data_IF_510995835871
#
_entry.id   IF_510995835871
#
_cell.length_a   1.000
_cell.length_b   1.000
_cell.length_c   1.000
_cell.angle_alpha   90.00
_cell.angle_beta   90.00
_cell.angle_gamma   90.00
#
_symmetry.space_group_name_H-M   'P 1'
#
loop_
_entity.id
_entity.type
_entity.pdbx_description
1 polymer ?
#
# COMPACT_ATOMS: atom_id res chain seq x y z
N UNK A 1 -4.19 9.59 20.90
CA UNK A 1 -3.28 9.18 19.91
C UNK A 1 -3.63 7.73 20.55
N UNK A 2 -3.65 6.25 19.92
CA UNK A 2 -3.19 4.94 20.35
C UNK A 2 -2.19 4.16 19.48
N UNK A 3 -1.13 3.77 20.29
CA UNK A 3 0.10 3.28 19.44
C UNK A 3 0.25 1.75 20.02
N UNK A 4 -0.03 1.33 18.73
CA UNK A 4 0.07 -0.38 18.52
C UNK A 4 1.27 -0.84 17.78
N UNK A 5 2.19 -1.42 18.44
CA UNK A 5 3.54 -2.70 17.95
C UNK A 5 3.49 -3.63 19.00
N UNK A 6 4.22 -4.67 18.57
CA UNK A 6 4.94 -5.47 19.40
C UNK A 6 6.41 -4.88 20.09
N UNK A 7 7.33 -5.50 21.00
CA UNK A 7 8.42 -5.00 21.18
C UNK A 7 9.43 -5.64 19.95
N UNK A 8 9.29 -6.37 19.82
CA UNK A 8 10.17 -6.81 18.53
C UNK A 8 10.19 -5.85 17.10
N UNK A 9 8.82 -5.82 17.21
CA UNK A 9 8.92 -4.05 16.10
C UNK A 9 9.66 -3.27 16.25
N UNK A 10 9.54 -2.52 18.09
CA UNK A 10 10.14 -1.38 17.94
C UNK A 10 11.46 -1.70 18.12
N UNK A 11 11.55 -2.87 18.46
CA UNK A 11 13.49 -3.10 18.74
C UNK A 11 14.42 -3.19 17.42
N UNK A 12 13.34 -3.78 16.32
CA UNK A 12 13.76 -3.66 15.07
C UNK A 12 13.67 -2.11 14.47
N UNK A 13 12.46 -1.31 14.89
CA UNK A 13 12.62 0.68 14.08
C UNK A 13 13.83 1.30 15.14
N UNK A 14 14.26 0.63 16.15
CA UNK A 14 15.47 1.71 16.72
C UNK A 14 16.54 0.89 16.22
N UNK A 15 16.88 0.02 15.17
CA UNK A 15 18.02 -0.48 14.38
C UNK A 15 18.31 -0.07 13.24
N UNK A 16 17.02 0.68 12.74
CA UNK A 16 16.83 0.82 11.33
C UNK A 16 17.41 2.09 11.30
N UNK A 17 17.98 2.79 10.17
CA UNK A 17 18.54 4.01 9.37
C UNK A 17 17.50 5.11 8.92
N UNK A 18 16.27 4.36 8.71
CA UNK A 18 15.79 4.91 7.98
C UNK A 18 14.00 4.29 8.05
N UNK A 19 13.03 4.91 7.45
CA UNK A 19 11.97 4.12 7.86
C UNK A 19 10.78 5.03 6.94
N UNK A 20 9.36 4.03 6.51
CA UNK A 20 8.76 5.47 5.43
C UNK A 20 7.51 5.23 6.57
N UNK A 21 6.54 6.64 6.41
CA UNK A 21 5.51 7.06 7.41
C UNK A 21 4.60 7.71 6.59
N UNK A 22 3.33 7.18 6.54
CA UNK A 22 2.00 7.40 5.85
C UNK A 22 0.47 7.44 6.35
N UNK A 23 0.13 7.83 6.30
CA UNK A 23 -1.59 8.12 6.49
C UNK A 23 -2.27 7.53 5.74
N UNK A 24 -3.47 6.59 6.57
CA UNK A 24 -4.63 5.71 5.39
C UNK A 24 -6.03 6.54 6.48
N UNK A 25 -6.44 7.01 5.22
CA UNK A 25 -7.72 7.31 5.83
C UNK A 25 -9.07 6.66 5.39
N UNK A 26 -8.50 5.16 5.05
CA UNK A 26 -10.21 4.63 4.77
C UNK A 26 -10.21 3.32 5.53
N UNK A 27 -9.37 3.30 6.32
CA UNK A 27 -8.86 1.66 7.42
C UNK A 27 -10.40 1.97 8.37
N UNK A 28 -10.53 2.96 8.84
CA UNK A 28 -11.78 3.08 10.40
C UNK A 28 -12.69 3.93 9.66
N UNK A 29 -13.88 3.29 10.40
CA UNK A 29 -15.64 3.60 9.96
C UNK A 29 -15.33 5.18 10.28
N UNK A 30 -14.96 5.51 11.55
CA UNK A 30 -14.75 7.18 11.72
C UNK A 30 -14.26 8.22 11.21
N UNK A 31 -15.13 9.19 10.38
CA UNK A 31 -14.37 10.07 9.83
C UNK A 31 -13.10 11.38 10.65
N UNK A 32 -13.05 10.51 11.73
CA UNK A 32 -12.90 11.71 13.14
C UNK A 32 -11.05 10.87 12.86
N UNK A 33 -10.99 9.96 12.33
CA UNK A 33 -9.68 9.04 13.19
C UNK A 33 -9.12 8.58 11.67
N UNK A 34 -8.00 8.71 11.87
CA UNK A 34 -6.83 7.98 10.59
C UNK A 34 -5.86 7.59 11.43
N UNK A 35 -5.43 6.38 10.52
CA UNK A 35 -4.24 5.89 10.86
C UNK A 35 -2.84 5.74 10.08
N UNK A 36 -1.60 6.23 10.98
CA UNK A 36 -0.46 6.38 10.57
C UNK A 36 0.27 5.15 10.34
N UNK A 37 1.01 4.38 9.51
CA UNK A 37 1.82 3.77 9.32
C UNK A 37 3.12 3.81 9.67
N UNK A 38 4.15 3.28 10.57
CA UNK A 38 5.85 3.11 10.40
C UNK A 38 5.83 2.09 9.78
N UNK A 39 6.70 1.97 8.43
CA UNK A 39 7.09 1.01 7.46
C UNK A 39 8.44 0.61 7.30
N UNK A 40 9.28 -0.44 7.01
CA UNK A 40 10.37 -0.41 6.12
C UNK A 40 10.26 -1.38 5.01
N UNK A 41 10.69 -1.47 4.00
CA UNK A 41 11.45 -2.26 2.98
C UNK A 41 12.37 -3.52 3.74
N UNK A 42 11.95 -4.71 3.77
CA UNK A 42 13.50 -5.74 3.49
C UNK A 42 13.85 -6.01 2.65
N UNK A 43 14.58 -5.35 2.16
CA UNK A 43 15.57 -5.56 0.37
C UNK A 43 15.58 -7.24 0.40
N UNK A 44 16.43 -7.79 1.46
CA UNK A 44 16.81 -9.11 1.79
C UNK A 44 15.74 -10.40 1.95
N UNK A 45 14.28 -9.77 2.02
CA UNK A 45 13.21 -10.35 2.20
C UNK A 45 12.14 -10.30 0.87
N UNK A 46 12.81 -8.96 0.19
CA UNK A 46 11.79 -8.59 -0.32
C UNK A 46 10.12 -8.28 0.02
N UNK A 47 10.29 -7.77 1.49
CA UNK A 47 8.92 -7.45 1.85
C UNK A 47 8.50 -6.08 2.94
N UNK A 48 7.64 -5.91 2.90
CA UNK A 48 7.56 -4.82 3.92
C UNK A 48 7.00 -4.77 4.79
N UNK A 49 7.38 -4.47 6.26
CA UNK A 49 7.34 -4.68 7.74
C UNK A 49 6.48 -3.31 8.02
N UNK A 50 5.39 -3.32 8.78
CA UNK A 50 5.22 -2.34 9.39
C UNK A 50 5.30 -2.53 11.05
N UNK A 51 6.10 -1.53 11.84
CA UNK A 51 7.15 -1.39 12.58
C UNK A 51 5.90 -0.73 14.11
N UNK A 52 4.97 0.49 13.47
CA UNK A 52 4.30 1.01 14.58
C UNK A 52 3.44 1.52 13.65
N UNK A 53 1.73 1.47 14.69
CA UNK A 53 0.41 1.87 14.50
C UNK A 53 0.56 3.06 15.22
N UNK A 54 -0.03 4.17 14.61
CA UNK A 54 -0.61 5.09 15.82
C UNK A 54 -2.17 5.38 15.27
N UNK A 55 -3.25 5.05 15.94
CA UNK A 55 -4.52 5.85 15.70
C UNK A 55 -4.43 6.93 16.29
N UNK A 56 -4.87 7.95 15.40
CA UNK A 56 -4.88 9.31 15.49
C UNK A 56 -6.57 10.07 14.89
N UNK A 57 -6.18 11.33 15.75
CA UNK A 57 -8.08 12.63 15.33
C UNK A 57 -7.19 13.73 15.03
N UNK A 58 -6.11 13.73 15.18
CA UNK A 58 -5.52 14.84 14.71
C UNK A 58 -4.66 14.55 13.73
N UNK A 59 -5.20 15.79 12.49
CA UNK A 59 -4.82 15.66 11.23
C UNK A 59 -4.48 17.31 11.35
N UNK A 60 -2.97 17.72 12.33
CA UNK A 60 -2.64 19.24 12.26
C UNK A 60 -1.12 19.19 12.10
N UNK A 61 -0.63 20.06 12.45
CA UNK A 61 0.97 20.35 12.81
C UNK A 61 1.06 19.56 13.81
N UNK A 62 0.57 20.47 14.64
CA UNK A 62 0.78 20.06 16.09
C UNK A 62 0.36 18.54 16.26
N UNK A 63 -0.67 18.01 16.05
CA UNK A 63 -1.14 16.47 15.81
C UNK A 63 0.11 15.81 15.94
N UNK A 64 1.14 15.97 14.32
CA UNK A 64 2.16 15.34 14.17
C UNK A 64 3.16 15.43 14.76
N UNK A 65 3.63 16.50 15.13
CA UNK A 65 4.59 17.07 16.36
C UNK A 65 4.22 16.31 17.68
N UNK A 66 3.19 16.40 18.09
CA UNK A 66 2.82 15.25 19.38
C UNK A 66 3.19 13.76 19.18
N UNK A 67 2.73 13.58 17.77
CA UNK A 67 2.93 12.36 17.32
C UNK A 67 4.48 11.51 17.52
N UNK A 68 5.19 12.42 16.19
CA UNK A 68 6.67 12.04 16.57
C UNK A 68 7.15 11.92 17.77
N UNK A 69 7.21 12.90 18.37
CA UNK A 69 7.33 13.16 19.78
C UNK A 69 7.02 12.16 21.09
N UNK A 70 5.41 11.23 20.93
CA UNK A 70 5.41 10.22 21.52
C UNK A 70 6.32 9.47 20.53
N UNK A 71 6.04 8.73 19.61
CA UNK A 71 6.31 7.55 18.65
C UNK A 71 8.27 7.74 19.04
N UNK A 72 9.07 8.50 18.91
CA UNK A 72 10.19 8.26 19.40
C UNK A 72 10.45 7.86 20.95
N UNK A 73 10.19 8.94 21.94
CA UNK A 73 10.41 8.51 23.24
C UNK A 73 9.13 7.66 23.49
N UNK A 74 8.26 6.29 23.03
CA UNK A 74 8.00 5.34 22.61
C UNK A 74 9.18 4.11 22.44
N UNK A 75 9.69 4.92 21.35
CA UNK A 75 10.80 3.92 20.62
C UNK A 75 11.98 3.84 21.94
N UNK A 76 12.32 4.75 22.63
CA UNK A 76 13.44 5.16 23.34
C UNK A 76 13.24 4.46 24.68
N UNK A 77 11.78 4.03 25.26
CA UNK A 77 11.10 3.60 26.64
C UNK A 77 11.45 2.40 26.22
N UNK A 78 10.73 1.63 25.02
CA UNK A 78 11.14 0.31 24.67
C UNK A 78 12.37 -0.74 24.85
N UNK A 79 13.00 0.30 23.87
CA UNK A 79 14.53 -0.35 23.20
C UNK A 79 15.42 -0.10 24.24
N UNK A 80 15.17 0.57 25.06
CA UNK A 80 16.57 1.18 26.21
C UNK A 80 17.71 1.91 25.30
N UNK A 81 17.11 2.17 23.84
CA UNK A 81 18.14 3.46 23.03
C UNK A 81 17.45 4.40 22.61
N UNK A 82 18.40 5.50 22.60
CA UNK A 82 18.30 7.37 22.30
C UNK A 82 17.92 6.73 20.63
N UNK A 83 16.89 7.72 20.22
CA UNK A 83 16.47 7.81 19.06
C UNK A 83 17.90 9.03 18.86
N UNK A 84 18.37 8.89 17.92
CA UNK A 84 19.24 9.74 16.95
C UNK A 84 19.24 9.91 15.44
N UNK A 85 19.61 10.87 15.01
CA UNK A 85 18.86 11.47 13.81
C UNK A 85 20.40 11.86 13.46
N UNK A 86 21.33 11.62 12.10
CA UNK A 86 22.23 11.91 11.61
C UNK A 86 22.25 12.99 11.32
N UNK A 87 21.46 13.79 10.82
CA UNK A 87 21.60 15.31 10.38
C UNK A 87 22.29 16.40 11.65
N UNK A 88 21.73 16.09 12.92
CA UNK A 88 21.58 16.38 14.30
C UNK A 88 22.67 15.74 15.38
N UNK A 89 23.13 14.47 14.97
CA UNK A 89 23.88 13.86 16.40
C UNK A 89 25.05 13.32 15.64
N UNK A 90 25.35 13.37 14.12
CA UNK A 90 26.09 12.23 13.80
C UNK A 90 26.17 10.69 13.59
N UNK A 91 25.13 10.51 13.85
CA UNK A 91 24.62 8.88 13.77
C UNK A 91 23.21 8.79 14.23
N UNK A 92 22.59 7.63 13.77
CA UNK A 92 21.51 7.25 13.69
C UNK A 92 20.70 7.12 12.02
N UNK A 93 19.15 7.79 12.29
CA UNK A 93 18.18 8.13 11.11
C UNK A 93 19.15 8.65 9.99
N UNK A 94 19.28 8.46 9.14
CA UNK A 94 19.65 9.62 7.62
C UNK A 94 18.65 9.95 7.46
N UNK A 95 17.59 9.15 7.40
CA UNK A 95 15.95 9.52 6.16
C UNK A 95 15.31 8.88 6.91
N UNK A 96 14.05 10.04 6.81
CA UNK A 96 12.39 9.26 6.97
C UNK A 96 11.37 9.83 5.59
N UNK A 97 11.02 8.67 4.85
CA UNK A 97 10.55 8.81 3.92
C UNK A 97 8.90 8.83 4.44
N UNK A 98 8.46 10.10 3.68
CA UNK A 98 7.15 10.71 4.11
C UNK A 98 6.11 10.63 2.32
N UNK A 99 4.56 11.24 3.02
CA UNK A 99 4.21 11.69 2.27
C UNK A 99 4.33 12.97 1.97
N UNK A 100 3.83 14.03 0.65
CA UNK A 100 3.73 15.33 0.58
C UNK A 100 3.11 16.11 1.34
N UNK A 101 2.11 15.77 2.37
CA UNK A 101 1.47 16.43 3.84
C UNK A 101 2.41 17.80 4.13
N UNK A 102 1.88 18.80 4.00
CA UNK A 102 2.64 19.53 4.89
C UNK A 102 2.49 19.55 6.22
N UNK A 103 1.61 19.52 6.60
CA UNK A 103 1.52 19.55 8.22
C UNK A 103 2.05 18.09 8.98
N UNK A 104 2.15 17.22 8.03
CA UNK A 104 3.36 15.86 8.67
C UNK A 104 4.96 16.46 8.64
N UNK A 105 5.43 16.87 7.80
CA UNK A 105 6.99 17.16 7.50
C UNK A 105 6.81 18.33 8.74
N UNK A 106 6.29 19.63 8.68
CA UNK A 106 6.03 20.30 9.62
C UNK A 106 6.20 19.97 11.02
N UNK A 107 5.39 18.95 11.47
CA UNK A 107 5.20 18.44 12.95
C UNK A 107 6.46 17.54 13.26
N UNK A 108 7.29 17.52 12.48
CA UNK A 108 8.11 16.42 12.06
C UNK A 108 9.59 17.78 12.46
N UNK A 109 9.15 18.84 12.00
CA UNK A 109 10.43 19.65 12.00
C UNK A 109 10.33 20.53 12.93
N UNK A 110 9.40 20.81 13.98
CA UNK A 110 9.16 21.00 15.01
C UNK A 110 9.83 20.52 16.35
N UNK A 111 9.75 18.64 16.09
CA UNK A 111 9.89 17.85 16.89
C UNK A 111 11.38 17.69 16.92
N UNK A 112 12.23 18.16 16.04
CA UNK A 112 13.87 17.90 15.38
C UNK A 112 14.52 19.58 16.10
N UNK A 113 13.56 20.16 15.68
CA UNK A 113 14.04 21.72 16.53
C UNK A 113 13.74 21.62 18.23
N UNK A 114 13.30 21.00 18.52
CA UNK A 114 13.25 20.49 20.10
C UNK A 114 13.86 20.04 20.80
N UNK A 115 14.88 19.03 19.70
CA UNK A 115 16.07 18.56 19.72
C UNK A 115 17.34 18.56 19.65
N UNK A 116 16.99 19.33 18.68
CA UNK A 116 18.80 20.12 18.62
C UNK A 116 19.02 21.09 18.73
N UNK A 117 20.51 20.83 19.53
CA UNK A 117 21.16 21.70 20.56
C UNK A 117 22.05 23.11 19.79
N UNK A 118 21.68 22.36 18.81
CA UNK A 118 22.19 23.81 17.70
C UNK A 118 21.25 25.19 17.32
N UNK A 119 20.18 24.49 17.51
CA UNK A 119 18.53 25.62 16.97
C UNK A 119 19.02 25.89 15.61
N UNK A 120 19.10 25.08 14.86
CA UNK A 120 19.58 25.00 13.46
C UNK A 120 18.15 25.24 13.16
N UNK A 121 17.53 25.69 11.97
CA UNK A 121 16.16 26.00 11.46
C UNK A 121 15.77 24.79 11.01
N UNK A 122 14.34 25.24 11.25
CA UNK A 122 13.74 23.39 10.75
C UNK A 122 13.70 23.52 9.12
N UNK A 123 13.87 24.59 8.28
CA UNK A 123 13.58 24.11 6.84
C UNK A 123 15.28 23.36 6.58
N UNK A 124 16.28 23.70 7.58
CA UNK A 124 17.69 22.85 7.55
C UNK A 124 17.71 21.51 7.67
N UNK A 125 16.63 20.92 9.21
CA UNK A 125 16.74 19.59 9.54
C UNK A 125 16.23 19.08 8.91
N UNK A 126 14.78 19.93 7.65
CA UNK A 126 13.90 18.82 7.10
C UNK A 126 14.70 18.76 6.05
N UNK A 127 15.35 19.00 4.76
CA UNK A 127 15.98 19.41 4.01
C UNK A 127 17.20 18.08 4.31
N UNK A 128 17.97 17.98 5.19
CA UNK A 128 18.59 16.99 5.86
C UNK A 128 18.29 15.48 5.80
N UNK A 129 16.66 15.41 6.02
CA UNK A 129 16.30 13.85 6.44
C UNK A 129 14.93 13.88 6.07
N UNK A 130 14.68 14.69 5.17
CA UNK A 130 13.42 14.18 4.33
C UNK A 130 13.19 13.35 3.03
N UNK A 131 12.81 12.41 3.02
CA UNK A 131 12.82 11.82 1.33
C UNK A 131 11.33 11.73 1.08
N UNK A 132 10.55 12.18 0.14
CA UNK A 132 9.22 12.00 -0.29
C UNK A 132 9.18 11.17 -1.50
N UNK A 133 7.73 10.90 -1.26
CA UNK A 133 7.31 9.11 -1.85
C UNK A 133 7.33 9.79 -3.27
N UNK A 134 7.71 8.54 -4.02
CA UNK A 134 7.85 8.81 -5.30
C UNK A 134 6.06 8.72 -5.96
N UNK A 135 5.56 8.43 -5.33
CA UNK A 135 4.57 7.51 -5.87
C UNK A 135 3.40 8.47 -5.45
N UNK A 136 3.28 8.98 -4.06
CA UNK A 136 2.42 10.57 -3.85
C UNK A 136 3.03 11.59 -4.61
N UNK A 137 4.03 11.44 -5.09
CA UNK A 137 4.72 12.95 -6.00
C UNK A 137 3.89 12.29 -7.29
N UNK A 138 3.37 11.17 -7.90
CA UNK A 138 3.20 11.11 -9.43
C UNK A 138 1.33 11.19 -8.83
N UNK A 139 0.93 10.60 -8.39
CA UNK A 139 -0.23 11.09 -7.69
C UNK A 139 -0.45 13.09 -8.04
N UNK A 140 0.02 13.32 -7.50
CA UNK A 140 0.07 14.74 -7.37
C UNK A 140 0.22 15.74 -9.06
N UNK A 141 1.00 14.91 -9.73
CA UNK A 141 0.93 15.71 -10.85
C UNK A 141 -0.53 15.11 -11.61
N UNK A 142 -0.75 13.47 -11.48
CA UNK A 142 -2.24 13.28 -12.12
C UNK A 142 -3.62 14.05 -11.56
N UNK A 143 -3.43 14.76 -10.05
CA UNK A 143 -4.43 15.93 -9.47
C UNK A 143 -4.17 17.01 -10.46
N UNK A 144 -2.96 17.73 -10.93
CA UNK A 144 -2.81 19.07 -11.32
C UNK A 144 -3.31 18.32 -13.28
N UNK A 145 -2.92 17.41 -14.12
CA UNK A 145 -3.06 17.18 -15.52
C UNK A 145 -3.95 16.01 -15.32
N UNK A 146 -4.65 15.38 -14.66
CA UNK A 146 -5.64 14.55 -15.18
C UNK A 146 -5.06 13.08 -15.54
N UNK A 147 -5.67 12.13 -14.79
CA UNK A 147 -5.55 10.81 -14.69
C UNK A 147 -4.96 10.25 -16.69
N UNK A 148 -6.60 10.17 -17.17
CA UNK A 148 -5.92 10.36 -18.44
C UNK A 148 -4.72 10.97 -19.15
N UNK A 149 -4.21 11.95 -18.86
CA UNK A 149 -3.08 12.47 -19.22
C UNK A 149 -1.56 12.13 -18.60
N UNK A 150 -1.65 10.93 -17.96
CA UNK A 150 -0.76 9.92 -17.35
C UNK A 150 0.12 9.14 -18.87
N UNK A 151 1.59 9.63 -18.87
CA UNK A 151 2.81 9.10 -19.88
C UNK A 151 2.52 10.30 -21.05
N UNK A 152 2.50 11.69 -21.19
CA UNK A 152 2.25 12.64 -21.93
C UNK A 152 3.21 13.12 -21.61
N UNK A 153 3.72 13.87 -22.75
CA UNK A 153 4.81 15.04 -22.82
C UNK A 153 4.69 15.53 -21.60
N UNK A 154 4.05 16.19 -20.95
CA UNK A 154 3.34 17.03 -20.08
C UNK A 154 4.11 16.64 -18.82
N UNK A 155 3.31 14.95 -18.36
CA UNK A 155 3.62 14.13 -17.70
C UNK A 155 4.96 14.15 -17.23
N UNK A 156 5.25 13.63 -18.38
CA UNK A 156 7.30 13.43 -18.72
C UNK A 156 7.77 14.65 -17.88
N UNK A 157 7.43 15.85 -18.37
CA UNK A 157 8.29 16.85 -18.38
C UNK A 157 8.01 17.58 -16.43
N UNK A 158 7.05 17.20 -16.20
CA UNK A 158 7.03 17.42 -14.69
C UNK A 158 7.49 16.04 -13.56
N UNK A 159 7.34 15.03 -14.09
CA UNK A 159 8.71 13.98 -13.84
C UNK A 159 9.85 14.14 -13.65
N UNK A 160 10.35 14.78 -14.57
CA UNK A 160 11.86 15.07 -14.95
C UNK A 160 12.51 15.92 -13.86
N UNK A 161 11.69 16.39 -12.77
CA UNK A 161 11.99 17.12 -11.45
C UNK A 161 12.78 16.11 -10.91
N UNK A 162 12.86 14.98 -10.83
CA UNK A 162 12.89 13.87 -9.93
C UNK A 162 14.31 13.47 -10.35
N UNK A 163 15.08 13.61 -11.76
CA UNK A 163 15.99 13.44 -12.56
C UNK A 163 17.00 14.76 -12.78
N UNK A 164 16.65 16.13 -12.75
CA UNK A 164 18.04 16.62 -12.72
C UNK A 164 19.21 16.69 -12.14
N UNK A 165 19.70 16.69 -12.64
CA UNK A 165 21.50 16.59 -12.00
C UNK A 165 22.17 18.01 -11.52
N UNK A 166 21.21 19.08 -11.84
CA UNK A 166 21.39 20.33 -10.70
C UNK A 166 20.55 20.81 -9.98
N UNK A 167 20.54 21.67 -9.08
CA UNK A 167 19.85 22.39 -8.23
C UNK A 167 19.28 23.92 -9.29
N UNK A 168 20.13 24.29 -10.18
CA UNK A 168 20.02 25.08 -11.08
C UNK A 168 19.03 24.71 -12.03
N UNK A 169 19.29 23.58 -12.52
CA UNK A 169 18.37 22.25 -13.62
C UNK A 169 16.86 22.73 -12.85
N UNK A 170 17.09 22.14 -11.77
CA UNK A 170 15.83 21.97 -11.34
C UNK A 170 14.72 23.19 -11.05
N UNK A 171 14.90 24.37 -10.87
CA UNK A 171 14.48 25.74 -10.28
C UNK A 171 14.64 26.46 -12.06
N UNK A 172 15.31 25.76 -12.95
CA UNK A 172 15.10 26.39 -14.53
C UNK A 172 13.51 25.36 -14.90
N UNK A 173 13.44 24.31 -14.39
CA UNK A 173 12.37 23.74 -15.33
C UNK A 173 11.26 24.17 -14.43
N UNK A 174 11.16 24.37 -12.94
CA UNK A 174 10.23 24.88 -12.55
C UNK A 174 9.69 26.46 -13.09
N UNK A 175 10.55 27.21 -13.24
CA UNK A 175 10.33 28.38 -13.65
C UNK A 175 9.48 28.12 -15.62
N UNK A 176 9.78 27.37 -16.21
CA UNK A 176 9.15 26.98 -17.51
C UNK A 176 7.95 26.21 -17.28
N UNK A 177 7.80 25.81 -16.24
CA UNK A 177 6.40 24.94 -15.66
C UNK A 177 5.42 25.75 -15.56
N UNK A 178 5.91 27.11 -14.28
CA UNK A 178 5.01 28.08 -13.97
C UNK A 178 4.59 29.10 -15.39
N UNK A 179 5.38 29.67 -16.38
CA UNK A 179 5.78 30.19 -17.05
C UNK A 179 4.65 29.57 -18.60
N UNK A 180 4.74 28.25 -18.97
CA UNK A 180 4.20 27.84 -20.25
C UNK A 180 2.83 26.40 -19.86
N UNK A 181 2.34 26.47 -19.09
CA UNK A 181 1.55 25.80 -18.35
C UNK A 181 0.54 25.79 -17.77
N UNK A 182 -0.47 25.67 -17.79
CA UNK A 182 -2.01 25.61 -17.39
C UNK A 182 -1.78 26.40 -15.82
N UNK A 183 -2.70 27.07 -15.31
CA UNK A 183 -2.73 27.09 -13.95
C UNK A 183 -2.76 26.40 -12.74
N UNK A 184 -3.43 24.73 -13.25
CA UNK A 184 -3.20 23.65 -12.19
C UNK A 184 -1.40 23.71 -11.96
N UNK A 185 -1.42 23.39 -13.42
CA UNK A 185 0.47 22.80 -13.37
C UNK A 185 1.09 24.09 -12.26
N UNK A 186 1.02 25.22 -13.00
CA UNK A 186 1.60 26.97 -11.96
C UNK A 186 1.32 26.72 -11.22
N UNK A 187 0.43 26.43 -10.15
CA UNK A 187 -0.02 26.35 -8.68
C UNK A 187 0.71 25.00 -8.38
N UNK A 188 0.86 23.86 -8.91
CA UNK A 188 1.39 22.54 -8.51
C UNK A 188 3.01 23.14 -8.46
N UNK A 189 3.72 23.45 -9.92
CA UNK A 189 4.83 24.14 -10.09
C UNK A 189 5.20 25.29 -9.18
N UNK A 190 4.42 26.01 -8.30
CA UNK A 190 4.82 27.14 -7.25
C UNK A 190 5.22 26.04 -6.06
N UNK A 191 4.55 25.00 -5.60
CA UNK A 191 4.47 24.19 -4.25
C UNK A 191 5.62 23.60 -4.52
N UNK A 192 6.14 23.25 -5.47
CA UNK A 192 7.73 22.51 -5.68
C UNK A 192 8.69 22.53 -5.82
N UNK A 193 8.50 24.33 -5.77
CA UNK A 193 9.58 25.27 -5.41
C UNK A 193 10.26 25.19 -4.13
N UNK A 194 9.12 24.89 -3.03
CA UNK A 194 9.50 25.00 -1.74
C UNK A 194 10.94 24.24 -1.70
N UNK A 195 11.91 24.90 -0.66
CA UNK A 195 12.78 24.62 -0.35
C UNK A 195 13.21 22.69 0.01
N UNK A 196 11.73 22.59 1.01
CA UNK A 196 11.93 21.05 1.69
C UNK A 196 11.63 20.58 0.28
N UNK A 197 10.53 20.44 0.08
CA UNK A 197 9.64 20.07 -1.33
C UNK A 197 10.86 19.37 -2.47
N UNK A 198 12.40 20.43 -3.16
CA UNK A 198 12.74 20.40 -3.77
C UNK A 198 14.19 19.10 -3.04
N UNK A 199 14.75 19.40 -1.73
CA UNK A 199 15.50 18.60 -0.97
C UNK A 199 14.88 17.13 -0.60
N UNK A 200 13.96 17.29 -0.33
CA UNK A 200 13.41 15.69 -0.51
C UNK A 200 12.85 14.82 -1.68
N UNK A 201 12.87 15.41 -2.80
CA UNK A 201 12.73 15.21 -4.27
C UNK A 201 13.70 14.39 -4.84
N UNK A 202 14.63 15.73 -4.95
CA UNK A 202 15.83 15.06 -6.06
C UNK A 202 17.08 15.29 -5.39
N UNK A 203 17.84 14.18 -5.50
CA UNK A 203 19.30 14.13 -5.10
C UNK A 203 20.38 15.41 -5.27
N UNK A 204 20.58 15.65 -6.37
CA UNK A 204 21.20 17.49 -6.49
C UNK A 204 20.56 18.23 -5.79
N UNK A 205 19.32 18.44 -5.05
CA UNK A 205 18.90 19.53 -4.47
C UNK A 205 18.94 19.08 -2.67
N UNK A 206 19.07 17.69 -2.65
CA UNK A 206 18.60 17.47 -1.08
C UNK A 206 20.47 17.29 -0.31
N UNK A 207 20.27 17.65 0.91
CA UNK A 207 21.40 17.82 1.50
C UNK A 207 21.76 16.40 2.60
N UNK A 208 21.28 15.11 1.95
CA UNK A 208 21.13 13.80 2.78
C UNK A 208 22.40 13.79 1.46
N UNK A 209 23.30 13.14 2.36
CA UNK A 209 24.23 12.18 1.46
C UNK A 209 23.79 11.52 0.61
N UNK A 210 24.40 11.71 -1.07
CA UNK A 210 24.16 11.24 -2.22
C UNK A 210 23.98 9.31 -2.13
N UNK A 211 24.46 8.75 -1.33
CA UNK A 211 24.58 7.20 -1.00
C UNK A 211 23.36 7.33 -0.20
N UNK A 212 23.04 7.48 0.78
CA UNK A 212 22.07 7.59 1.33
C UNK A 212 20.35 7.77 0.99
N UNK A 213 20.53 8.75 -0.04
CA UNK A 213 19.68 9.64 -0.72
C UNK A 213 18.63 8.10 -2.10
N UNK A 214 19.88 7.82 -2.22
CA UNK A 214 19.42 6.52 -3.50
C UNK A 214 19.13 4.83 -2.69
N UNK A 215 19.76 5.01 -1.54
CA UNK A 215 19.79 4.07 -1.00
C UNK A 215 17.87 4.09 -0.71
N UNK A 216 17.60 5.30 -0.26
CA UNK A 216 15.91 5.67 0.16
C UNK A 216 15.05 5.50 -0.28
N UNK A 217 15.64 6.16 -1.64
CA UNK A 217 14.91 6.45 -2.71
C UNK A 217 14.30 5.48 -3.91
N UNK A 218 15.17 4.24 -3.75
CA UNK A 218 15.05 2.54 -4.73
C UNK A 218 13.94 2.17 -3.57
N UNK A 219 13.14 2.63 -2.52
CA UNK A 219 12.14 1.37 -1.90
C UNK A 219 11.05 2.21 -1.09
N UNK A 220 10.92 3.58 -2.56
CA UNK A 220 9.52 4.46 -1.82
C UNK A 220 8.21 3.90 -2.26
N UNK A 221 7.86 2.26 -2.00
CA UNK A 221 7.14 1.82 -2.68
C UNK A 221 6.15 0.93 -1.38
N UNK A 222 7.14 0.81 -0.20
CA UNK A 222 7.07 0.00 1.23
C UNK A 222 5.50 0.54 1.61
N UNK A 223 4.62 1.44 1.59
CA UNK A 223 3.94 1.75 2.53
C UNK A 223 2.76 1.39 1.78
N UNK A 224 2.52 1.84 0.37
CA UNK A 224 1.36 1.63 -0.50
C UNK A 224 0.50 -0.03 -0.59
N UNK A 225 1.89 -0.99 -0.36
CA UNK A 225 1.51 -2.18 -0.32
C UNK A 225 0.99 -2.61 1.01
N UNK A 226 1.96 -1.98 1.76
CA UNK A 226 1.49 -2.10 3.56
C UNK A 226 -0.38 -1.48 3.64
N UNK A 227 -0.48 -0.53 2.73
CA UNK A 227 -2.04 0.10 2.90
C UNK A 227 -2.37 -1.33 2.14
N UNK A 228 -2.42 -1.38 1.44
CA UNK A 228 -2.85 -2.16 0.11
C UNK A 228 -3.33 -3.92 1.10
N UNK A 229 -2.13 -4.37 1.42
CA UNK A 229 -2.36 -5.63 3.33
C UNK A 229 -3.15 -5.38 4.01
N UNK A 230 -2.99 -4.16 4.83
CA UNK A 230 -4.19 -3.36 5.76
C UNK A 230 -5.47 -3.78 5.11
N UNK A 231 -5.44 -3.12 4.08
CA UNK A 231 -7.32 -3.09 3.34
C UNK A 231 -7.77 -4.58 3.09
N UNK A 232 -6.65 -5.68 3.02
CA UNK A 232 -7.00 -7.07 2.58
C UNK A 232 -8.05 -7.48 3.89
N UNK A 233 -7.50 -7.30 5.17
CA UNK A 233 -8.41 -7.69 6.46
C UNK A 233 -9.66 -6.46 6.96
N UNK A 234 -9.91 -6.31 5.62
CA UNK A 234 -11.64 -4.89 5.75
C UNK A 234 -11.50 -3.43 5.61
N UNK A 235 -12.38 -2.59 4.83
CA UNK A 235 -12.19 -1.14 5.09
C UNK A 235 -13.27 -1.07 6.45
N UNK A 236 -13.35 0.23 6.42
CA UNK A 236 -14.31 1.01 7.51
C UNK A 236 -14.96 -0.09 8.83
N UNK A 237 -13.44 -0.51 9.69
CA UNK A 237 -13.51 -1.53 10.62
C UNK A 237 -14.11 -0.05 11.91
N UNK A 238 -14.63 -0.59 12.91
CA UNK A 238 -14.26 -0.35 14.29
C UNK A 238 -13.25 0.60 14.60
N UNK A 239 -12.84 1.31 15.42
CA UNK A 239 -11.03 1.53 16.01
C UNK A 239 -10.45 0.02 16.80
N UNK A 240 -11.24 -0.76 17.74
CA UNK A 240 -11.15 -1.97 18.38
C UNK A 240 -10.58 -3.29 17.40
N UNK A 241 -11.53 -3.40 16.35
CA UNK A 241 -11.54 -4.16 14.86
C UNK A 241 -9.88 -4.04 14.14
N UNK A 242 -10.14 -2.84 14.28
CA UNK A 242 -9.04 -2.45 13.21
C UNK A 242 -7.63 -2.63 13.97
N UNK A 243 -7.38 -2.14 15.21
CA UNK A 243 -6.63 -2.84 16.44
C UNK A 243 -6.33 -4.00 16.25
N UNK A 244 -6.84 -4.97 16.33
CA UNK A 244 -7.29 -6.63 17.13
C UNK A 244 -6.62 -7.53 15.53
N UNK A 245 -6.93 -6.88 14.47
CA UNK A 245 -7.01 -6.94 12.92
C UNK A 245 -5.48 -7.15 12.38
N UNK A 246 -4.69 -6.02 12.96
CA UNK A 246 -3.62 -5.11 12.65
C UNK A 246 -2.88 -6.00 13.30
N UNK A 247 -3.17 -6.34 15.09
CA UNK A 247 -2.25 -7.08 15.40
C UNK A 247 -1.69 -8.58 14.77
N UNK A 248 -3.11 -8.97 14.55
CA UNK A 248 -2.65 -10.39 13.60
C UNK A 248 -1.50 -10.14 12.58
N UNK A 249 -2.47 -9.64 11.86
CA UNK A 249 -0.80 -8.86 10.93
C UNK A 249 0.35 -8.65 10.73
N UNK A 250 0.60 -7.84 12.00
CA UNK A 250 2.24 -7.46 12.54
C UNK A 250 2.74 -8.60 12.85
N UNK A 251 1.59 -9.56 13.49
CA UNK A 251 2.59 -10.44 14.30
C UNK A 251 2.81 -11.39 13.50
N UNK A 252 2.25 -11.91 12.57
CA UNK A 252 2.56 -12.99 11.34
C UNK A 252 3.90 -12.08 10.49
N UNK A 253 3.93 -10.68 10.50
CA UNK A 253 4.76 -9.88 9.85
C UNK A 253 6.49 -10.40 10.64
N UNK A 254 6.40 -10.12 11.71
CA UNK A 254 7.23 -10.30 12.85
C UNK A 254 8.18 -11.44 12.99
N UNK A 255 6.87 -12.58 13.19
CA UNK A 255 6.91 -13.97 12.73
C UNK A 255 7.88 -14.38 11.63
N UNK A 256 7.84 -13.81 10.30
CA UNK A 256 8.05 -13.78 9.33
C UNK A 256 9.58 -13.48 9.29
N UNK A 257 9.54 -12.41 9.71
CA UNK A 257 10.99 -11.72 9.87
C UNK A 257 12.38 -12.87 10.93
N UNK A 258 11.49 -13.02 12.01
CA UNK A 258 12.96 -14.04 12.80
C UNK A 258 13.18 -15.25 11.83
N UNK A 259 11.72 -15.93 11.24
CA UNK A 259 12.12 -17.29 10.39
C UNK A 259 12.92 -16.65 9.49
N UNK A 260 12.87 -15.89 8.84
CA UNK A 260 14.19 -15.23 8.03
C UNK A 260 15.27 -15.07 8.58
N UNK A 261 15.54 -14.97 9.50
CA UNK A 261 16.89 -14.01 9.99
C UNK A 261 17.40 -15.19 11.06
N UNK A 262 16.73 -16.21 11.95
CA UNK A 262 16.88 -17.56 12.43
C UNK A 262 16.95 -18.71 11.45
N UNK A 263 16.28 -19.02 10.37
CA UNK A 263 16.05 -20.10 9.37
C UNK A 263 16.80 -20.10 7.86
N UNK A 264 16.37 -18.73 7.50
CA UNK A 264 16.95 -18.52 5.83
C UNK A 264 15.63 -18.86 5.44
N UNK A 265 14.58 -18.83 6.11
CA UNK A 265 12.92 -19.32 5.22
C UNK A 265 12.68 -18.39 4.71
N UNK A 266 12.56 -17.93 3.54
CA UNK A 266 12.18 -17.00 2.44
C UNK A 266 10.52 -17.04 2.40
N UNK A 267 9.55 -15.97 2.47
CA UNK A 267 8.44 -15.71 2.49
C UNK A 267 8.43 -15.77 0.86
N UNK A 268 7.20 -17.01 0.17
CA UNK A 268 6.93 -17.41 -0.96
C UNK A 268 5.32 -16.94 -1.52
N UNK A 269 5.44 -16.14 -1.93
CA UNK A 269 3.92 -16.28 -2.21
C UNK A 269 3.35 -17.06 -3.67
N UNK A 270 4.22 -17.64 -4.03
CA UNK A 270 4.22 -18.60 -5.06
C UNK A 270 3.92 -19.87 -4.47
N UNK A 271 2.81 -20.82 -5.25
CA UNK A 271 2.10 -22.07 -4.75
C UNK A 271 4.05 -23.09 -5.27
N UNK A 272 4.21 -23.85 -3.83
CA UNK A 272 5.56 -24.76 -4.16
C UNK A 272 5.18 -25.86 -5.56
N UNK A 273 4.09 -25.38 -5.92
CA UNK A 273 4.32 -26.54 -7.72
C UNK A 273 4.27 -25.51 -8.93
N UNK A 274 4.50 -25.81 -9.99
CA UNK A 274 4.32 -25.11 -10.82
C UNK A 274 2.83 -24.76 -11.76
N UNK A 275 2.18 -26.04 -11.60
CA UNK A 275 0.83 -26.26 -11.39
C UNK A 275 0.06 -25.89 -10.64
N UNK A 276 -0.23 -25.34 -9.87
CA UNK A 276 -0.59 -23.96 -8.83
C UNK A 276 -0.33 -22.58 -8.84
N UNK A 277 1.02 -22.53 -9.61
CA UNK A 277 0.92 -21.49 -9.97
C UNK A 277 0.69 -21.16 -11.35
N UNK A 278 0.63 -21.73 -12.21
CA UNK A 278 -0.25 -22.21 -13.64
C UNK A 278 -1.75 -21.47 -13.26
N UNK A 279 -2.16 -22.62 -12.78
CA UNK A 279 -3.85 -22.34 -12.43
C UNK A 279 -4.25 -21.21 -11.39
N UNK A 280 -3.48 -20.27 -10.87
CA UNK A 280 -3.46 -19.36 -9.97
C UNK A 280 -3.45 -18.22 -11.40
N UNK A 281 -2.50 -18.48 -12.07
CA UNK A 281 -2.39 -17.08 -13.44
C UNK A 281 -3.47 -17.39 -14.49
N UNK A 282 -4.35 -18.57 -14.84
CA UNK A 282 -5.33 -18.66 -15.56
C UNK A 282 -6.42 -18.32 -14.67
N UNK A 283 -6.59 -18.25 -13.33
CA UNK A 283 -7.50 -17.74 -12.76
C UNK A 283 -7.61 -16.44 -12.89
N UNK A 284 -6.27 -15.28 -13.04
CA UNK A 284 -6.24 -13.99 -12.63
C UNK A 284 -6.87 -13.49 -14.17
N UNK A 285 -6.32 -14.37 -15.32
CA UNK A 285 -6.96 -14.09 -16.50
C UNK A 285 -8.36 -14.04 -16.75
N UNK A 286 -9.05 -15.35 -16.16
CA UNK A 286 -10.82 -15.03 -16.22
C UNK A 286 -11.33 -14.54 -15.64
N UNK A 287 -10.77 -13.80 -14.30
CA UNK A 287 -11.28 -12.49 -13.71
C UNK A 287 -11.10 -11.42 -14.13
N UNK A 288 -9.61 -10.94 -15.42
CA UNK A 288 -9.77 -9.88 -15.97
C UNK A 288 -10.66 -10.00 -17.26
N UNK A 289 -10.95 -11.12 -17.78
CA UNK A 289 -11.90 -10.91 -18.94
C UNK A 289 -13.31 -10.83 -18.47
N UNK A 290 -13.67 -11.52 -17.16
CA UNK A 290 -15.21 -11.15 -17.01
C UNK A 290 -15.65 -9.82 -15.89
N UNK A 291 -14.25 -8.83 -15.36
CA UNK A 291 -14.17 -7.30 -15.54
C UNK A 291 -14.23 -6.75 -16.99
N UNK A 292 -13.44 -7.11 -17.63
CA UNK A 292 -13.71 -6.32 -19.41
C UNK A 292 -15.68 -6.94 -19.66
N UNK A 293 -15.83 -7.99 -19.88
CA UNK A 293 -17.05 -8.43 -19.70
C UNK A 293 -18.33 -7.28 -19.54
N UNK A 294 -18.25 -6.83 -18.19
CA UNK A 294 -19.05 -6.45 -17.36
C UNK A 294 -19.32 -4.75 -18.11
N UNK A 295 -17.62 -4.38 -18.42
CA UNK A 295 -17.72 -2.74 -19.08
C UNK A 295 -17.81 -2.43 -20.20
N UNK A 296 -17.88 -4.58 -21.22
CA UNK A 296 -18.52 -4.00 -22.66
C UNK A 296 -19.82 -4.41 -23.18
N UNK A 297 -20.56 -5.06 -21.17
CA UNK A 297 -22.12 -5.22 -21.97
C UNK A 297 -22.78 -3.48 -21.03
N UNK A 298 -22.61 -2.66 -20.66
CA UNK A 298 -22.48 -1.31 -19.85
C UNK A 298 -22.54 0.06 -21.56
N UNK A 299 -21.53 -0.94 -22.56
CA UNK A 299 -21.64 0.30 -23.65
C UNK A 299 -22.58 -0.22 -24.78
N UNK A 300 -22.65 -1.41 -25.03
CA UNK A 300 -23.98 -2.36 -25.85
C UNK A 300 -25.28 -1.61 -25.50
N UNK A 301 -25.66 -1.72 -24.69
CA UNK A 301 -26.79 -0.90 -24.31
C UNK A 301 -27.23 0.24 -24.88
N UNK A 302 -26.18 1.18 -25.67
CA UNK A 302 -26.23 2.31 -26.23
C UNK A 302 -26.11 2.53 -27.15
N UNK A 303 -25.96 1.75 -28.15
CA UNK A 303 -25.98 1.86 -29.53
C UNK A 303 -26.97 0.14 -30.34
N UNK A 304 -28.11 0.69 -29.77
CA UNK A 304 -29.45 -0.07 -30.53
C UNK A 304 -29.59 1.34 -31.72
N UNK A 305 -29.04 1.56 -32.64
CA UNK A 305 -30.01 2.58 -34.14
C UNK A 305 -28.22 2.58 -34.83
N UNK A 306 -28.11 1.60 -35.54
CA UNK A 306 -27.52 1.90 -37.03
C UNK A 306 -27.01 0.66 -37.51
N UNK A 307 -28.10 0.75 -38.94
CA UNK A 307 -27.50 -1.01 -39.74
C UNK A 307 -26.70 -1.05 -40.76
N UNK A 308 -25.48 -1.75 -40.90
CA UNK A 308 -25.35 -2.65 -42.23
C UNK A 308 -24.01 -1.54 -42.89
N UNK A 309 -23.25 -1.72 -42.98
CA UNK A 309 -22.45 -1.88 -44.42
C UNK A 309 -21.42 -3.30 -44.05
N UNK A 310 -21.35 -4.31 -44.51
CA UNK A 310 -20.11 -5.34 -44.56
C UNK A 310 -19.05 -4.65 -45.52
N UNK A 311 -17.80 -5.34 -45.26
CA UNK A 311 -17.60 -6.56 -46.38
C UNK A 311 -15.97 -6.74 -46.12
N UNK A 312 -15.44 -8.38 -45.70
CA UNK A 312 -14.27 -8.50 -45.81
C UNK A 312 -12.96 -8.55 -45.82
N UNK A 313 -12.04 -9.09 -45.14
CA UNK A 313 -10.45 -10.01 -45.44
C UNK A 313 -9.96 -10.87 -44.93
N UNK A 314 -10.22 -11.92 -45.65
CA UNK A 314 -9.33 -13.31 -44.79
C UNK A 314 -7.53 -13.03 -44.91
N UNK A 315 -6.85 -13.57 -43.91
CA UNK A 315 -6.20 -14.68 -44.05
C UNK A 315 -5.30 -15.47 -43.33
N UNK A 316 -5.49 -16.78 -43.35
CA UNK A 316 -4.45 -17.55 -42.98
C UNK A 316 -3.28 -17.94 -42.79
N UNK A 317 -2.58 -18.59 -41.79
CA UNK A 317 -1.41 -19.53 -42.10
C UNK A 317 -0.78 -20.00 -40.79
N UNK A 318 -0.82 -21.32 -41.29
CA UNK A 318 -0.16 -22.03 -39.53
C UNK A 318 1.41 -22.79 -39.84
N UNK A 319 1.64 -23.22 -38.97
CA UNK A 319 2.02 -24.51 -38.21
C UNK A 319 3.55 -24.97 -38.57
N UNK A 320 4.65 -25.34 -37.84
CA UNK A 320 5.52 -26.51 -38.19
C UNK A 320 6.24 -26.69 -37.07
N UNK A 321 6.56 -28.13 -36.53
CA UNK A 321 6.72 -28.69 -35.32
C UNK A 321 8.37 -29.13 -36.04
N UNK A 322 9.30 -30.01 -34.73
CA UNK A 322 10.05 -31.02 -35.25
C UNK A 322 10.92 -31.08 -33.71
N UNK A 323 10.70 -32.77 -33.75
CA UNK A 323 11.30 -33.53 -32.93
C UNK A 323 12.76 -34.47 -32.83
N UNK A 324 13.47 -34.23 -31.71
CA UNK A 324 14.43 -35.38 -31.45
C UNK A 324 15.09 -35.85 -29.97
N UNK A 325 14.92 -36.20 -29.08
CA UNK A 325 15.21 -38.01 -28.51
C UNK A 325 16.56 -38.23 -27.68
N UNK A 326 16.54 -38.57 -26.30
CA UNK A 326 16.98 -39.83 -26.60
C UNK A 326 16.78 -40.14 -24.84
N UNK A 327 16.43 -41.45 -24.91
CA UNK A 327 16.50 -42.29 -23.06
C UNK A 327 17.43 -42.74 -22.65
N UNK A 328 17.66 -42.95 -21.51
CA UNK A 328 18.03 -44.06 -20.73
C UNK A 328 18.34 -43.55 -18.99
N UNK A 329 16.82 -44.05 -18.68
CA UNK A 329 17.47 -44.14 -16.96
C UNK A 329 15.79 -44.82 -16.32
N UNK A 330 15.21 -46.35 -17.15
CA UNK A 330 14.14 -46.64 -16.39
C UNK A 330 13.80 -47.80 -15.26
N UNK A 331 14.59 -48.06 -14.83
CA UNK A 331 14.82 -48.60 -13.22
C UNK A 331 14.68 -48.55 -12.06
N UNK A 332 14.44 -47.37 -11.43
CA UNK A 332 14.31 -46.29 -10.26
C UNK A 332 13.31 -46.01 -10.09
N UNK A 333 12.16 -45.76 -11.03
CA UNK A 333 11.23 -44.55 -11.52
C UNK A 333 9.81 -45.79 -10.62
N UNK A 334 9.82 -47.07 -10.62
CA UNK A 334 8.31 -47.73 -10.32
C UNK A 334 8.33 -47.98 -8.91
N UNK A 335 9.49 -47.77 -7.97
CA UNK A 335 9.38 -47.98 -7.01
C UNK A 335 8.84 -46.44 -6.29
N UNK A 336 9.05 -45.45 -7.23
CA UNK A 336 8.44 -44.47 -6.26
C UNK A 336 7.27 -43.81 -6.40
N UNK A 337 6.83 -44.56 -7.89
CA UNK A 337 5.72 -44.35 -8.39
C UNK A 337 4.53 -44.97 -7.56
N UNK A 338 4.55 -46.10 -7.24
CA UNK A 338 3.50 -46.41 -6.48
C UNK A 338 3.26 -46.08 -5.22
N UNK A 339 4.58 -45.80 -4.33
CA UNK A 339 4.07 -44.63 -3.25
C UNK A 339 3.48 -43.57 -3.10
N UNK A 340 3.96 -42.91 -4.13
CA UNK A 340 3.47 -41.13 -4.65
C UNK A 340 1.62 -41.66 -5.20
N UNK A 341 1.35 -42.65 -5.92
CA UNK A 341 0.03 -42.33 -6.03
C UNK A 341 -0.56 -43.06 -4.87
N UNK A 342 -0.35 -43.44 -3.91
CA UNK A 342 -1.38 -43.81 -2.60
C UNK A 342 -1.31 -42.57 -1.66
N UNK A 343 -0.40 -41.82 -1.79
CA UNK A 343 -0.09 -40.60 -0.71
C UNK A 343 -1.28 -39.70 -1.52
N UNK A 344 -1.23 -39.47 -2.72
CA UNK A 344 -1.71 -38.31 -3.40
C UNK A 344 -3.21 -39.09 -3.28
N UNK A 345 -3.81 -40.11 -3.78
CA UNK A 345 -5.35 -40.46 -3.42
C UNK A 345 -5.68 -39.78 -2.16
N UNK A 346 -4.55 -40.24 -1.12
CA UNK A 346 -5.44 -39.80 0.58
C UNK A 346 -5.04 -38.32 0.58
N UNK A 347 -4.84 -37.67 -0.17
CA UNK A 347 -4.39 -35.99 -0.14
C UNK A 347 -5.20 -35.63 -0.72
N UNK A 348 -5.61 -35.87 -1.67
CA UNK A 348 -6.77 -35.65 -2.77
C UNK A 348 -8.20 -35.85 -2.23
N UNK A 349 -8.32 -37.31 -1.23
CA UNK A 349 -9.62 -37.42 -0.30
C UNK A 349 -9.74 -36.07 0.93
N UNK A 350 -8.78 -35.67 1.31
CA UNK A 350 -8.62 -34.68 2.48
C UNK A 350 -9.18 -33.34 2.13
N UNK A 351 -8.20 -32.83 0.84
CA UNK A 351 -8.58 -31.51 0.26
C UNK A 351 -10.25 -31.76 -0.62
N UNK A 352 -11.11 -32.80 -0.91
CA UNK A 352 -12.48 -32.97 -0.66
C UNK A 352 -13.63 -32.49 -0.12
N UNK A 353 -12.98 -33.24 1.25
CA UNK A 353 -13.44 -33.08 2.62
C UNK A 353 -13.51 -31.75 2.97
N UNK A 354 -12.03 -30.84 3.62
CA UNK A 354 -11.91 -29.71 3.44
C UNK A 354 -13.07 -28.63 2.42
N UNK A 355 -12.69 -28.92 1.37
CA UNK A 355 -14.13 -27.85 0.47
C UNK A 355 -15.05 -28.37 0.79
N UNK A 356 -15.30 -29.54 0.80
CA UNK A 356 -16.80 -29.74 1.56
C UNK A 356 -17.21 -29.05 2.29
N UNK A 357 -16.52 -29.04 3.64
CA UNK A 357 -16.50 -28.34 5.12
C UNK A 357 -16.74 -26.70 4.38
N UNK A 358 -15.85 -26.28 3.78
CA UNK A 358 -15.93 -25.29 3.64
C UNK A 358 -17.03 -24.53 2.82
N UNK A 359 -17.95 -25.34 2.16
CA UNK A 359 -19.22 -25.23 1.29
C UNK A 359 -20.26 -24.94 2.15
N UNK A 360 -19.88 -25.85 3.49
CA UNK A 360 -20.82 -26.05 4.34
C UNK A 360 -21.28 -24.55 5.32
N UNK A 361 -19.73 -24.17 5.90
CA UNK A 361 -19.67 -23.11 6.07
C UNK A 361 -20.09 -21.89 5.72
N UNK A 362 -19.86 -21.68 4.49
CA UNK A 362 -20.14 -20.72 3.64
C UNK A 362 -21.82 -20.45 3.02
N UNK A 363 -22.33 -21.82 3.40
CA UNK A 363 -24.06 -21.97 3.18
C UNK A 363 -24.88 -21.22 4.36
N UNK A 364 -23.86 -21.96 5.26
CA UNK A 364 -24.52 -21.15 7.09
C UNK A 364 -24.56 -19.75 7.49
N UNK A 365 -23.10 -19.26 6.70
CA UNK A 365 -23.16 -17.74 6.26
C UNK A 365 -24.41 -17.39 5.53
N UNK A 366 -24.59 -17.35 4.61
CA UNK A 366 -25.63 -17.09 3.64
C UNK A 366 -26.61 -17.43 4.14
N UNK A 367 -26.86 -18.22 5.04
CA UNK A 367 -28.80 -18.52 5.89
C UNK A 367 -28.71 -17.48 7.03
N UNK A 368 -27.56 -17.11 7.94
CA UNK A 368 -27.30 -16.34 8.08
C UNK A 368 -27.66 -14.57 7.70
N UNK A 369 -27.44 -14.66 7.11
CA UNK A 369 -27.40 -13.09 6.45
C UNK A 369 -28.57 -13.21 5.85
N UNK A 370 -29.46 -14.31 5.38
CA UNK A 370 -30.60 -14.12 4.89
C UNK A 370 -31.42 -13.64 5.82
N UNK A 371 -31.09 -14.77 7.53
CA UNK A 371 -32.09 -14.39 8.89
C UNK A 371 -32.37 -12.94 8.62
N UNK A 372 -30.73 -12.19 9.27
CA UNK A 372 -30.95 -10.99 9.63
C UNK A 372 -31.27 -9.83 8.46
N UNK A 373 -31.34 -10.50 6.86
CA UNK A 373 -32.11 -9.36 6.11
C UNK A 373 -34.01 -9.71 6.36
N UNK A 374 -34.49 -10.71 7.20
CA UNK A 374 -36.09 -10.62 7.13
C UNK A 374 -36.08 -9.92 8.47
N UNK A 375 -34.89 -10.36 9.57
CA UNK A 375 -35.40 -9.65 10.63
C UNK A 375 -35.24 -8.09 10.29
N UNK A 376 -34.17 -7.24 9.82
CA UNK A 376 -34.32 -5.89 9.47
C UNK A 376 -35.78 -5.34 8.75
N UNK A 377 -36.52 -6.37 8.19
CA UNK A 377 -37.65 -5.83 7.11
C UNK A 377 -38.84 -5.69 7.78
N UNK A 378 -38.77 -6.77 8.73
CA UNK A 378 -39.77 -6.84 9.97
C UNK A 378 -39.44 -5.37 11.22
N UNK A 379 -38.17 -5.10 11.48
CA UNK A 379 -38.26 -3.64 12.26
C UNK A 379 -38.58 -2.69 11.22
N UNK A 380 -38.17 -2.23 10.08
CA UNK A 380 -38.81 -1.36 9.29
C UNK A 380 -40.45 -1.37 9.07
N UNK A 381 -41.14 -2.90 9.02
CA UNK A 381 -42.54 -2.47 9.01
C UNK A 381 -43.14 -2.32 10.12
N UNK A 382 -42.76 -2.55 11.24
CA UNK A 382 -43.18 -2.07 12.59
C UNK A 382 -42.56 -0.50 13.11
N UNK A 383 -41.69 0.15 12.57
CA UNK A 383 -41.44 1.56 12.49
C UNK A 383 -42.14 2.25 11.49
N UNK A 384 -42.70 1.85 10.39
CA UNK A 384 -43.32 2.19 9.91
C UNK A 384 -45.10 1.96 10.46
N UNK A 385 -45.52 0.98 11.46
CA UNK A 385 -46.64 1.29 11.73
C UNK A 385 -46.47 1.86 12.95
N UNK A 386 -45.76 1.87 13.84
CA UNK A 386 -45.56 3.13 14.85
C UNK A 386 -45.56 4.75 14.23
N UNK A 387 -45.14 5.07 13.51
CA UNK A 387 -45.32 6.10 12.79
C UNK A 387 -46.68 6.61 12.16
N UNK A 388 -47.18 5.60 11.66
CA UNK A 388 -48.96 5.96 11.12
C UNK A 388 -49.61 5.96 12.28
N UNK A 389 -49.34 5.06 13.66
CA UNK A 389 -50.52 5.69 14.75
C UNK A 389 -49.60 6.72 15.10
N UNK A 390 -48.59 7.39 15.28
CA UNK A 390 -48.51 8.78 16.07
C UNK A 390 -49.22 9.98 14.88
N UNK A 391 -48.94 9.76 13.83
CA UNK A 391 -49.21 10.20 12.50
C UNK A 391 -51.33 10.67 13.29
N UNK A 392 -51.85 8.82 13.19
CA UNK A 392 -53.42 8.97 13.68
C UNK A 392 -53.62 9.90 14.83
N UNK A 393 -52.60 9.76 16.08
CA UNK A 393 -53.30 10.32 17.49
C UNK A 393 -52.56 11.59 17.27
N UNK A 394 -52.23 12.19 16.35
CA UNK A 394 -51.73 13.55 15.72
C UNK A 394 -52.80 14.56 15.75
N UNK A 395 -54.02 13.80 14.82
CA UNK A 395 -54.70 14.33 14.14
C UNK A 395 -55.91 13.97 15.06
N UNK A 396 -56.59 13.66 15.83
CA UNK A 396 -57.89 13.61 16.98
C UNK A 396 -57.10 14.92 18.25
#
# INVERSE_FOLDING_TARGET
MVFCAFKDQIDLLSTLSSFEIDMSFKRIRSKEMNEVLFATFMPDQCKIITLLRVFTSEDSTEGYYLLFKRAFHLIEKVSGRPVLFDPIHGSGIHGIIVDMDTKQYTGLGQYLSEIDPQYQDPTWQLQHIIIFCRVHFQRSILKAIGTKNKGSGLWSRMMSLLDCQSEAEYDELIKLLIQYESPAVQTWAIQKKSAVIKAGLNESCSKIQPHYFNLLRNHTNAVEQSHQKSYASGKYLTLAEAARNSAKLDKDDILQYHNFQQFNIHHSYRASTMEANYLRHMSWERRGCKRQRLSSTAESESQASSQNFEISHENSRSSSSQVADNESTTSSRNLRRVASTNILTIEQRRQELELRDLEAEVKRKEEEVRLKQLQNEQLELELMRQQIQIQEQQQT
#
